data_IF_102190612133
#
_entry.id   IF_102190612133
#
_cell.length_a   1.000
_cell.length_b   1.000
_cell.length_c   1.000
_cell.angle_alpha   90.00
_cell.angle_beta   90.00
_cell.angle_gamma   90.00
#
_symmetry.space_group_name_H-M   'P 1'
#
loop_
_entity.id
_entity.type
_entity.pdbx_description
1 polymer ?
#
# COMPACT_ATOMS: atom_id res chain seq x y z
N UNK A 1 8.98 17.63 -21.61
CA UNK A 1 8.09 18.77 -21.14
C UNK A 1 6.63 18.13 -20.95
N UNK A 2 6.52 17.53 -19.68
CA UNK A 2 5.41 16.95 -19.35
C UNK A 2 4.00 18.03 -19.17
N UNK A 3 3.46 17.66 -20.22
CA UNK A 3 1.78 19.21 -20.35
C UNK A 3 1.76 19.01 -19.12
N UNK A 4 0.65 20.24 -19.03
CA UNK A 4 0.12 20.53 -18.06
C UNK A 4 -0.90 19.84 -17.68
N UNK A 5 -1.35 19.52 -18.79
CA UNK A 5 -2.69 18.80 -19.22
C UNK A 5 -2.94 17.01 -18.65
N UNK A 6 -1.02 16.49 -18.41
CA UNK A 6 -1.13 15.52 -18.29
C UNK A 6 -0.99 15.01 -16.88
N UNK A 7 -0.96 16.10 -16.03
CA UNK A 7 -1.06 15.97 -15.00
C UNK A 7 -2.61 15.96 -14.22
N UNK A 8 -3.29 16.96 -14.58
CA UNK A 8 -4.53 16.62 -14.31
C UNK A 8 -5.50 15.84 -14.62
N UNK A 9 -4.95 14.83 -15.81
CA UNK A 9 -5.49 13.97 -16.56
C UNK A 9 -5.29 12.84 -15.08
N UNK A 10 -4.34 12.97 -14.47
CA UNK A 10 -4.00 11.54 -13.55
C UNK A 10 -4.67 11.80 -12.25
N UNK A 11 -4.94 13.15 -11.68
CA UNK A 11 -5.50 13.75 -10.49
C UNK A 11 -6.42 12.21 -9.55
N UNK A 12 -7.66 11.94 -10.99
CA UNK A 12 -8.37 10.86 -10.67
C UNK A 12 -8.20 9.86 -9.63
N UNK A 13 -6.24 9.21 -10.52
CA UNK A 13 -5.91 7.85 -10.04
C UNK A 13 -5.21 8.16 -8.83
N UNK A 14 -5.31 9.15 -8.38
CA UNK A 14 -5.15 9.80 -6.77
C UNK A 14 -5.99 9.24 -5.51
N UNK A 15 -7.22 8.80 -6.37
CA UNK A 15 -8.46 8.72 -5.55
C UNK A 15 -7.99 7.29 -4.25
N UNK A 16 -7.30 6.37 -4.51
CA UNK A 16 -7.06 5.16 -3.90
C UNK A 16 -6.11 5.73 -2.65
N UNK A 17 -5.56 6.53 -3.68
CA UNK A 17 -4.11 7.13 -2.68
C UNK A 17 -4.97 7.71 -1.25
N UNK A 18 -5.67 8.70 -1.58
CA UNK A 18 -6.38 9.54 -1.28
C UNK A 18 -6.91 9.20 0.31
N UNK A 19 -7.64 7.80 -0.07
CA UNK A 19 -8.74 7.17 0.60
C UNK A 19 -8.54 6.59 1.73
N UNK A 20 -6.89 6.17 1.12
CA UNK A 20 -5.93 5.35 2.08
C UNK A 20 -5.67 5.76 3.28
N UNK A 21 -5.04 7.51 3.02
CA UNK A 21 -4.80 8.26 4.02
C UNK A 21 -5.36 8.79 4.64
N UNK A 22 -6.75 8.78 4.37
CA UNK A 22 -7.82 9.34 5.26
C UNK A 22 -8.81 7.85 6.33
N UNK A 23 -8.16 6.23 6.08
CA UNK A 23 -8.68 5.58 6.38
C UNK A 23 -7.20 4.88 7.64
N UNK A 24 -6.62 4.97 6.69
CA UNK A 24 -5.12 4.89 7.54
C UNK A 24 -5.06 5.11 9.04
N UNK A 25 -5.24 6.23 9.91
CA UNK A 25 -5.24 6.08 11.01
C UNK A 25 -6.10 5.23 12.02
N UNK A 26 -7.10 4.81 11.25
CA UNK A 26 -8.25 4.13 11.59
C UNK A 26 -8.13 3.17 11.96
N UNK A 27 -7.79 2.00 10.51
CA UNK A 27 -6.87 0.86 10.34
C UNK A 27 -6.08 0.53 11.42
N UNK A 28 -5.32 1.22 11.84
CA UNK A 28 -3.79 1.09 12.14
C UNK A 28 -4.10 1.29 13.75
N UNK A 29 -5.22 1.69 14.74
CA UNK A 29 -5.86 1.98 15.67
C UNK A 29 -6.74 0.54 15.48
N UNK A 30 -7.11 -0.09 14.73
CA UNK A 30 -8.52 -0.79 15.02
C UNK A 30 -7.55 -2.14 15.08
N UNK A 31 -6.51 -2.38 14.27
CA UNK A 31 -5.38 -3.27 14.20
C UNK A 31 -4.68 -3.75 15.22
N UNK A 32 -4.37 -2.39 15.86
CA UNK A 32 -3.71 -2.61 17.08
C UNK A 32 -4.10 -3.05 18.85
N UNK A 33 -5.75 -2.69 18.42
CA UNK A 33 -6.55 -3.06 19.49
C UNK A 33 -7.35 -4.22 19.81
N UNK A 34 -7.74 -4.71 18.00
CA UNK A 34 -8.58 -6.22 17.52
C UNK A 34 -7.54 -6.98 16.79
N UNK A 35 -6.35 -6.60 16.28
CA UNK A 35 -5.81 -7.24 15.64
C UNK A 35 -6.65 -7.67 14.18
N UNK A 36 -7.38 -7.43 13.73
CA UNK A 36 -8.33 -7.57 12.84
C UNK A 36 -8.11 -6.02 12.16
N UNK A 37 -8.36 -6.32 10.97
CA UNK A 37 -8.72 -5.30 9.91
C UNK A 37 -10.12 -5.23 9.52
N UNK A 38 -10.92 -4.10 9.61
CA UNK A 38 -12.23 -4.49 9.28
C UNK A 38 -12.82 -3.72 8.17
N UNK A 39 -13.24 -5.33 6.82
CA UNK A 39 -13.29 -5.16 5.44
C UNK A 39 -14.38 -3.64 5.06
N UNK A 40 -15.53 -3.36 6.24
CA UNK A 40 -16.14 -2.30 5.85
C UNK A 40 -14.96 -0.94 5.46
N UNK A 41 -13.91 -0.79 6.08
CA UNK A 41 -12.78 0.45 5.49
C UNK A 41 -12.05 -0.35 4.51
N UNK A 42 -11.64 -1.37 4.56
CA UNK A 42 -10.43 -2.40 3.07
C UNK A 42 -11.04 -2.00 2.11
N UNK A 43 -12.45 -2.90 1.72
CA UNK A 43 -13.27 -3.34 0.32
C UNK A 43 -13.41 -1.89 -0.28
N UNK A 44 -13.97 -0.74 0.16
CA UNK A 44 -14.69 0.36 0.01
C UNK A 44 -13.34 1.24 -0.73
N UNK A 45 -12.17 1.15 -0.52
CA UNK A 45 -11.13 1.48 -1.07
C UNK A 45 -10.95 1.11 -2.49
N UNK A 46 -11.39 -0.34 -2.71
CA UNK A 46 -10.67 -1.06 -4.30
C UNK A 46 -11.67 -0.18 -5.40
N UNK A 47 -13.59 -0.05 -4.94
CA UNK A 47 -13.36 0.67 -6.15
C UNK A 47 -13.39 2.02 -6.35
N UNK A 48 -13.26 2.55 -5.14
CA UNK A 48 -12.42 4.01 -5.19
C UNK A 48 -11.22 4.07 -6.03
N UNK A 49 -10.47 3.32 -5.60
CA UNK A 49 -9.09 3.31 -6.04
C UNK A 49 -9.33 2.94 -8.08
N UNK A 50 -10.32 1.68 -8.32
CA UNK A 50 -10.23 1.32 -9.49
C UNK A 50 -10.67 2.38 -10.78
N UNK A 51 -12.12 3.53 -9.83
CA UNK A 51 -12.80 4.34 -10.62
C UNK A 51 -12.06 5.26 -11.11
N UNK A 52 -11.76 5.34 -10.14
CA UNK A 52 -10.53 6.49 -10.11
C UNK A 52 -9.73 6.85 -10.99
N UNK A 53 -8.76 5.44 -10.89
CA UNK A 53 -8.15 4.56 -12.43
C UNK A 53 -8.94 4.59 -14.02
N UNK A 54 -9.95 4.30 -13.83
CA UNK A 54 -10.68 4.11 -14.91
C UNK A 54 -11.31 5.92 -15.55
N UNK A 55 -11.53 6.56 -14.57
CA UNK A 55 -11.80 7.32 -15.37
C UNK A 55 -10.34 8.60 -15.36
N UNK A 56 -9.46 8.11 -15.21
CA UNK A 56 -8.15 8.87 -15.77
C UNK A 56 -7.65 8.52 -16.83
N UNK A 57 -8.06 7.22 -17.67
CA UNK A 57 -7.89 6.27 -18.76
C UNK A 57 -8.99 6.85 -19.58
N UNK A 58 -10.23 7.23 -18.94
CA UNK A 58 -11.61 7.91 -19.92
C UNK A 58 -11.36 9.34 -20.47
N UNK A 59 -9.88 9.99 -19.84
CA UNK A 59 -9.81 10.99 -19.69
C UNK A 59 -8.50 11.24 -20.54
N UNK A 60 -6.99 10.39 -20.61
CA UNK A 60 -5.98 10.43 -21.21
C UNK A 60 -5.97 8.76 -21.35
N UNK A 61 -6.43 7.92 -22.89
CA UNK A 61 -5.99 6.89 -22.93
C UNK A 61 -4.57 6.05 -22.97
N UNK A 62 -3.85 7.26 -23.20
CA UNK A 62 -2.17 7.01 -23.10
C UNK A 62 -1.87 6.53 -21.79
N UNK A 63 -2.81 6.87 -20.56
CA UNK A 63 -2.31 6.08 -19.25
C UNK A 63 -3.11 4.70 -19.20
N UNK A 64 -3.44 4.18 -20.49
CA UNK A 64 -4.37 2.78 -20.01
C UNK A 64 -2.74 1.81 -19.69
N UNK A 65 -1.82 1.58 -20.25
CA UNK A 65 0.08 1.24 -19.46
C UNK A 65 -0.47 1.27 -17.83
N UNK A 66 -0.49 2.29 -17.34
CA UNK A 66 -0.39 2.65 -15.69
C UNK A 66 -1.83 1.65 -15.41
N UNK A 67 -2.65 1.56 -15.87
CA UNK A 67 -4.30 1.02 -15.34
C UNK A 67 -3.33 -0.49 -15.72
N UNK A 68 -3.08 -1.28 -16.53
CA UNK A 68 -2.33 -2.54 -16.52
C UNK A 68 -1.57 -2.58 -15.63
N UNK A 69 -0.40 -1.83 -15.56
CA UNK A 69 0.91 -1.50 -14.58
C UNK A 69 0.20 -2.06 -12.87
N UNK A 70 -0.87 -1.37 -12.82
CA UNK A 70 -1.84 -1.12 -11.18
C UNK A 70 -2.21 -2.67 -10.92
N UNK A 71 -2.93 -2.74 -12.14
CA UNK A 71 -3.56 -4.41 -12.07
C UNK A 71 -2.65 -5.73 -11.98
N UNK A 72 -1.60 -5.53 -12.63
CA UNK A 72 -0.53 -6.25 -12.51
C UNK A 72 0.05 -6.66 -11.15
N UNK A 73 0.34 -5.59 -10.94
CA UNK A 73 0.97 -5.04 -8.95
C UNK A 73 0.13 -5.72 -8.27
N UNK A 74 -1.23 -5.61 -8.25
CA UNK A 74 -2.50 -5.84 -7.22
C UNK A 74 -2.32 -7.59 -7.58
N UNK A 75 -2.38 -7.99 -9.04
CA UNK A 75 -2.67 -9.44 -9.27
C UNK A 75 -1.11 -10.19 -8.62
N UNK A 76 -0.01 -9.61 -8.63
CA UNK A 76 1.45 -10.08 -8.21
C UNK A 76 1.09 -9.63 -6.48
N UNK A 77 0.43 -8.87 -5.75
CA UNK A 77 0.38 -8.44 -4.73
C UNK A 77 -0.51 -9.19 -3.70
N UNK A 78 -1.40 -10.12 -4.24
CA UNK A 78 -2.72 -10.81 -4.10
C UNK A 78 -2.04 -12.37 -4.06
N UNK A 79 -1.06 -12.87 -4.69
CA UNK A 79 -0.84 -13.60 -4.69
C UNK A 79 0.37 -14.16 -4.02
N UNK A 80 1.26 -13.10 -4.31
CA UNK A 80 2.63 -13.53 -2.94
C UNK A 80 2.41 -13.47 -1.55
N UNK A 81 1.20 -12.56 -1.24
CA UNK A 81 0.55 -12.03 0.32
C UNK A 81 -0.65 -13.48 0.50
N UNK A 82 -1.13 -14.06 -0.08
CA UNK A 82 -1.80 -15.24 -0.36
C UNK A 82 -0.80 -16.46 0.06
N UNK A 83 -0.07 -16.39 -0.86
CA UNK A 83 1.11 -17.59 -0.11
C UNK A 83 1.31 -17.56 0.68
N UNK A 84 2.06 -16.05 1.75
CA UNK A 84 2.52 -16.08 2.58
C UNK A 84 1.33 -16.07 3.40
N UNK A 85 -0.04 -16.08 3.59
CA UNK A 85 -0.71 -16.40 4.47
C UNK A 85 -0.96 -17.99 4.67
N UNK A 86 -1.01 -18.58 3.29
CA UNK A 86 -0.71 -20.53 3.75
C UNK A 86 0.30 -20.58 4.44
N UNK A 87 1.54 -20.20 3.87
CA UNK A 87 3.14 -20.76 4.75
C UNK A 87 2.67 -20.16 5.73
N UNK A 88 2.28 -19.12 6.59
CA UNK A 88 2.63 -17.94 7.68
C UNK A 88 1.71 -17.77 8.17
N UNK A 89 0.19 -17.84 7.93
CA UNK A 89 -0.86 -17.83 9.00
C UNK A 89 -0.98 -16.12 8.73
N UNK A 90 -0.64 -15.03 7.74
CA UNK A 90 -0.90 -13.94 7.50
C UNK A 90 -2.22 -13.44 7.27
N UNK A 91 -2.32 -12.65 8.29
CA UNK A 91 -4.13 -12.26 8.18
C UNK A 91 -4.73 -12.10 6.82
N UNK A 92 -6.03 -12.69 6.78
CA UNK A 92 -6.85 -12.12 5.36
C UNK A 92 -7.04 -10.27 5.14
N UNK A 93 -6.99 -9.74 6.53
CA UNK A 93 -7.03 -8.25 6.60
C UNK A 93 -6.02 -7.90 6.27
N UNK A 94 -4.81 -7.92 6.29
CA UNK A 94 -3.46 -7.69 5.48
C UNK A 94 -3.15 -7.85 4.22
N UNK A 95 -4.02 -9.23 3.52
CA UNK A 95 -4.07 -9.57 2.10
C UNK A 95 -4.70 -8.31 1.60
N UNK A 96 -5.46 -8.06 1.63
CA UNK A 96 -6.41 -7.08 1.21
C UNK A 96 -6.56 -5.58 1.25
N UNK A 97 -5.94 -5.23 2.48
CA UNK A 97 -5.00 -4.11 2.71
C UNK A 97 -3.60 -4.15 1.56
N UNK A 98 -2.85 -4.65 1.35
CA UNK A 98 -1.70 -5.01 0.73
C UNK A 98 -2.40 -4.85 -0.75
N UNK A 99 -3.49 -5.71 -1.09
CA UNK A 99 -3.74 -5.87 -2.72
C UNK A 99 -4.37 -4.25 -2.68
N UNK A 100 -4.96 -3.90 -1.48
CA UNK A 100 -5.47 -2.11 -2.22
C UNK A 100 -4.76 -0.82 -2.26
N UNK A 101 -3.56 -1.21 -1.10
CA UNK A 101 -2.17 -0.53 -1.80
C UNK A 101 -1.46 -0.75 -3.00
N UNK A 102 -1.15 -2.00 -3.93
CA UNK A 102 -0.55 -2.66 -4.38
C UNK A 102 -1.18 -1.62 -5.72
N UNK A 103 -2.93 -1.72 -5.85
CA UNK A 103 -3.58 -1.45 -6.93
C UNK A 103 -3.53 0.28 -6.84
N UNK A 104 -3.29 1.24 -6.01
CA UNK A 104 -3.29 2.52 -5.44
C UNK A 104 -1.71 3.22 -5.90
N UNK A 105 -0.57 1.92 -5.91
CA UNK A 105 0.55 2.80 -6.26
C UNK A 105 1.35 1.91 -7.34
N UNK A 106 0.78 1.28 -7.62
CA UNK A 106 1.17 0.04 -8.59
C UNK A 106 0.67 0.77 -10.14
N UNK A 107 -0.06 1.99 -10.19
CA UNK A 107 -0.39 3.21 -11.19
C UNK A 107 0.43 3.59 -11.11
N UNK A 108 1.34 4.67 -10.65
CA UNK A 108 2.68 5.42 -10.45
C UNK A 108 3.51 4.71 -10.98
N UNK A 109 3.91 2.72 -9.99
CA UNK A 109 4.95 2.68 -10.33
C UNK A 109 5.15 1.40 -9.58
N UNK A 110 5.31 0.06 -10.55
CA UNK A 110 5.31 -1.45 -9.29
C UNK A 110 6.43 -1.29 -8.40
N UNK A 111 7.63 -0.47 -8.88
CA UNK A 111 8.70 -0.59 -7.49
C UNK A 111 8.50 -0.06 -6.33
N UNK A 112 6.97 1.12 -6.34
CA UNK A 112 6.71 1.91 -5.33
C UNK A 112 5.66 0.49 -4.44
N UNK A 113 5.30 -0.72 -4.91
CA UNK A 113 4.86 -1.77 -3.90
C UNK A 113 5.31 -2.67 -3.79
N UNK A 114 7.00 -2.86 -4.27
CA UNK A 114 7.63 -3.85 -3.84
C UNK A 114 8.53 -3.15 -2.65
N UNK A 115 9.04 -1.37 -2.40
CA UNK A 115 9.12 -0.68 -1.73
C UNK A 115 8.47 -0.90 -0.30
N UNK A 116 6.52 -1.06 -0.38
CA UNK A 116 6.06 -0.98 0.67
C UNK A 116 6.26 -2.17 1.42
N UNK A 117 6.69 -3.48 0.45
CA UNK A 117 6.92 -4.52 1.38
C UNK A 117 7.95 -4.60 2.02
N UNK A 118 9.21 -3.74 1.07
CA UNK A 118 10.18 -3.44 2.49
C UNK A 118 10.14 -2.98 3.44
N UNK A 119 9.82 -1.42 3.24
CA UNK A 119 9.55 -1.14 4.53
C UNK A 119 9.02 -1.49 5.27
N UNK A 120 7.75 -2.35 5.22
CA UNK A 120 7.22 -2.82 6.08
C UNK A 120 7.31 -3.75 7.07
N UNK A 121 8.34 -4.76 6.11
CA UNK A 121 9.38 -5.83 6.63
C UNK A 121 10.74 -4.72 7.49
N UNK A 122 10.79 -4.52 7.01
CA UNK A 122 11.51 -3.55 7.76
C UNK A 122 11.08 -3.13 9.33
N UNK A 123 10.41 -2.38 9.53
CA UNK A 123 9.61 -1.81 10.45
C UNK A 123 9.06 -3.26 11.38
N UNK A 124 8.66 -3.83 11.16
CA UNK A 124 8.01 -5.69 11.39
C UNK A 124 9.39 -5.96 12.10
N UNK A 125 10.47 -6.31 11.80
CA UNK A 125 11.91 -6.70 12.31
C UNK A 125 12.12 -5.73 13.50
N UNK A 126 12.44 -4.40 13.07
CA UNK A 126 12.79 -3.55 14.28
C UNK A 126 11.77 -3.41 15.35
N UNK A 127 10.14 -3.98 15.15
CA UNK A 127 9.21 -3.88 16.34
C UNK A 127 9.98 -5.22 17.13
N UNK A 128 10.28 -6.24 16.40
CA UNK A 128 10.87 -7.93 16.84
C UNK A 128 11.87 -7.53 18.11
N UNK A 129 13.30 -6.58 17.27
CA UNK A 129 14.46 -6.45 17.70
C UNK A 129 13.91 -5.89 19.22
N UNK A 130 13.40 -4.85 19.21
CA UNK A 130 13.17 -3.60 19.97
C UNK A 130 12.53 -4.59 21.14
N UNK A 131 11.49 -5.06 20.73
CA UNK A 131 10.88 -6.14 21.86
C UNK A 131 11.86 -7.20 22.38
N UNK A 132 12.49 -8.25 22.24
CA UNK A 132 13.70 -9.14 22.11
C UNK A 132 14.56 -8.22 22.80
N UNK A 133 15.61 -6.90 22.74
CA UNK A 133 16.16 -6.25 23.79
C UNK A 133 15.39 -6.01 24.71
N UNK A 134 14.19 -5.41 24.69
CA UNK A 134 13.43 -5.18 26.11
C UNK A 134 12.78 -5.87 26.89
N UNK A 135 12.61 -7.23 26.81
CA UNK A 135 12.08 -8.35 27.41
C UNK A 135 13.47 -8.69 27.58
N UNK A 136 14.48 -8.87 27.22
CA UNK A 136 15.50 -9.82 27.73
C UNK A 136 15.76 -11.45 27.35
N UNK A 137 14.53 -11.51 26.45
CA UNK A 137 13.63 -13.00 25.85
C UNK A 137 13.56 -12.81 24.60
N UNK A 138 13.80 -13.99 23.58
CA UNK A 138 13.74 -13.82 22.22
C UNK A 138 12.04 -14.65 22.56
N UNK A 139 10.99 -14.20 23.08
CA UNK A 139 9.53 -14.85 22.74
C UNK A 139 9.11 -14.47 21.53
N UNK A 140 9.37 -14.88 20.49
CA UNK A 140 8.62 -14.87 19.51
C UNK A 140 7.26 -15.42 18.98
N UNK A 141 6.36 -15.57 20.75
CA UNK A 141 5.43 -15.92 21.21
C UNK A 141 4.30 -15.39 20.64
N UNK A 142 4.08 -14.28 19.53
CA UNK A 142 3.10 -13.74 18.94
C UNK A 142 2.92 -13.05 17.76
N UNK A 143 1.41 -13.66 17.44
CA UNK A 143 1.38 -12.70 16.55
C UNK A 143 1.24 -11.21 15.86
N UNK A 144 2.40 -10.69 15.34
CA UNK A 144 2.83 -9.41 15.11
C UNK A 144 1.62 -9.20 14.37
N UNK A 145 0.94 -8.24 14.59
CA UNK A 145 -0.13 -6.94 13.64
C UNK A 145 1.09 -6.43 12.24
N UNK A 146 0.59 -7.04 11.35
CA UNK A 146 1.46 -6.52 10.35
C UNK A 146 0.62 -5.35 9.74
N UNK A 147 -0.86 -5.06 10.33
CA UNK A 147 -1.13 -3.95 9.55
C UNK A 147 -0.59 -2.64 9.59
N UNK A 148 -0.15 -2.03 11.03
CA UNK A 148 0.36 -0.72 11.10
C UNK A 148 1.67 -0.76 10.15
N UNK A 149 2.55 -1.97 10.09
CA UNK A 149 3.66 -1.96 9.41
C UNK A 149 3.54 -1.82 7.95
N UNK A 150 2.31 -2.13 7.16
CA UNK A 150 1.70 -1.94 5.39
C UNK A 150 1.46 -0.82 5.51
N UNK A 151 1.23 -0.15 6.79
CA UNK A 151 0.41 1.25 6.53
C UNK A 151 1.77 2.18 6.56
N UNK A 152 2.69 2.29 7.73
CA UNK A 152 4.26 2.87 7.61
C UNK A 152 4.92 2.60 6.23
N UNK A 153 4.48 1.49 5.71
CA UNK A 153 5.28 0.90 4.12
C UNK A 153 4.75 1.84 3.59
N UNK A 154 3.35 2.11 3.45
CA UNK A 154 2.65 2.86 2.35
C UNK A 154 3.04 4.21 2.72
N UNK A 155 2.51 4.88 3.77
CA UNK A 155 3.49 6.07 4.04
C UNK A 155 4.63 6.69 3.29
N UNK A 156 5.89 5.41 3.79
CA UNK A 156 7.10 5.32 3.48
C UNK A 156 7.10 5.84 1.68
N UNK A 157 6.86 4.57 1.13
CA UNK A 157 6.65 4.45 -0.44
C UNK A 157 5.89 5.95 -0.80
N UNK A 158 4.99 6.00 -0.40
CA UNK A 158 4.26 7.68 -0.68
C UNK A 158 5.46 9.26 -0.62
N UNK A 159 5.79 9.00 0.36
CA UNK A 159 7.11 10.00 0.82
C UNK A 159 7.81 9.74 -0.39
N UNK A 160 8.61 8.27 -0.25
CA UNK A 160 9.99 8.72 -1.51
C UNK A 160 9.09 8.82 -2.69
N UNK A 161 7.63 8.76 -3.27
CA UNK A 161 7.42 8.72 -4.60
C UNK A 161 7.37 10.25 -4.82
N UNK A 162 6.80 11.25 -3.94
CA UNK A 162 6.70 12.79 -3.66
C UNK A 162 7.81 13.07 -3.41
N UNK A 163 9.21 12.61 -3.31
CA UNK A 163 10.78 13.12 -3.26
C UNK A 163 11.26 13.20 -4.48
N UNK A 164 10.70 11.92 -4.86
CA UNK A 164 11.33 11.77 -6.45
C UNK A 164 10.81 12.43 -7.26
N UNK A 165 9.26 12.96 -7.29
CA UNK A 165 8.97 13.77 -8.50
C UNK A 165 9.30 15.19 -7.64
N UNK A 166 9.77 15.48 -6.65
CA UNK A 166 10.35 17.16 -6.19
C UNK A 166 11.85 17.54 -7.33
N UNK A 167 12.71 16.01 -7.00
CA UNK A 167 13.97 15.95 -7.04
C UNK A 167 14.38 15.81 -8.47
N UNK A 168 13.34 15.55 -9.31
CA UNK A 168 13.43 15.01 -10.55
C UNK A 168 12.24 16.10 -11.71
N UNK A 169 12.45 17.44 -10.91
CA UNK A 169 11.38 18.30 -11.25
C UNK A 169 12.27 19.61 -11.41
N UNK A 170 13.55 19.43 -10.65
CA UNK A 170 14.36 20.73 -10.44
C UNK A 170 16.09 20.12 -11.35
N UNK A 171 15.87 19.57 -12.13
CA UNK A 171 16.94 19.45 -13.55
C UNK A 171 16.06 19.46 -14.89
#
# INVERSE_FOLDING_TARGET
MINQTQWLAQLPALAGIAYLFAVAPRLAVIDLRERRLPNRLVLPGMPVALLGQLVAVAINPATAQQLFNALMACLVAFGLTLLTNMRFGLGMGDVKLFVLIALSLGWFSPWLVAAVWVFASMTGVLQVGVGALRARTLRLRGTIALGPHLLAGFVLAACLAAWMAIAGSGG
#
